data_IF_314361542319
#
_entry.id   IF_314361542319
#
_cell.length_a   1.000
_cell.length_b   1.000
_cell.length_c   1.000
_cell.angle_alpha   90.00
_cell.angle_beta   90.00
_cell.angle_gamma   90.00
#
_symmetry.space_group_name_H-M   'P 1'
#
loop_
_entity.id
_entity.type
_entity.pdbx_description
1 polymer ?
#
# COMPACT_ATOMS: atom_id res chain seq x y z
N UNK A 1 -26.80 5.67 -6.78
CA UNK A 1 -26.34 3.73 -6.45
C UNK A 1 -25.85 3.42 -7.68
N UNK A 2 -24.81 3.95 -8.09
CA UNK A 2 -23.61 3.47 -9.35
C UNK A 2 -23.15 1.60 -9.02
N UNK A 3 -24.11 1.31 -9.82
CA UNK A 3 -23.21 -0.37 -10.29
C UNK A 3 -22.34 -0.44 -10.74
N UNK A 4 -21.09 -1.07 -10.29
CA UNK A 4 -19.95 -0.96 -10.49
C UNK A 4 -20.08 -2.51 -11.57
N UNK A 5 -19.61 -2.10 -12.55
CA UNK A 5 -19.80 -3.43 -13.64
C UNK A 5 -18.64 -4.57 -12.76
N UNK A 6 -18.56 -5.66 -13.23
CA UNK A 6 -17.75 -7.05 -12.52
C UNK A 6 -16.62 -6.40 -13.81
N UNK A 7 -16.28 -5.80 -15.06
CA UNK A 7 -15.39 -5.70 -15.72
C UNK A 7 -14.63 -4.09 -15.39
N UNK A 8 -15.38 -3.40 -14.62
CA UNK A 8 -15.16 -2.31 -13.87
C UNK A 8 -14.33 -2.93 -12.64
N UNK A 9 -14.62 -3.89 -11.64
CA UNK A 9 -13.72 -3.99 -10.50
C UNK A 9 -12.41 -4.99 -11.05
N UNK A 10 -12.81 -5.74 -12.08
CA UNK A 10 -11.03 -6.02 -12.52
C UNK A 10 -10.13 -5.53 -13.30
N UNK A 11 -10.71 -4.76 -14.16
CA UNK A 11 -9.58 -3.95 -14.23
C UNK A 11 -9.28 -2.81 -13.34
N UNK A 12 -9.43 -2.93 -12.17
CA UNK A 12 -9.00 -1.95 -11.18
C UNK A 12 -8.41 -2.83 -10.41
N UNK A 13 -8.86 -3.98 -9.93
CA UNK A 13 -8.03 -5.12 -9.45
C UNK A 13 -6.88 -5.75 -10.15
N UNK A 14 -6.71 -5.60 -11.47
CA UNK A 14 -5.45 -5.88 -12.34
C UNK A 14 -4.48 -4.49 -12.07
N UNK A 15 -5.01 -3.42 -12.28
CA UNK A 15 -4.01 -2.02 -12.21
C UNK A 15 -3.55 -1.96 -10.49
N UNK A 16 -4.43 -2.43 -9.26
CA UNK A 16 -3.68 -2.40 -8.33
C UNK A 16 -2.67 -4.21 -7.93
N UNK A 17 -3.27 -4.85 -8.44
CA UNK A 17 -2.04 -5.89 -8.41
C UNK A 17 -0.96 -5.71 -9.26
N UNK A 18 -0.78 -4.94 -10.16
CA UNK A 18 0.63 -4.67 -10.84
C UNK A 18 1.37 -3.34 -9.90
N UNK A 19 0.52 -2.87 -9.10
CA UNK A 19 1.66 -2.14 -8.10
C UNK A 19 2.09 -2.52 -6.72
N UNK A 20 0.87 -3.58 -6.35
CA UNK A 20 1.14 -4.39 -4.73
C UNK A 20 0.89 -5.53 -4.97
N UNK A 21 0.67 -5.96 -5.88
CA UNK A 21 0.94 -7.66 -6.22
C UNK A 21 2.23 -8.22 -6.02
N UNK A 22 2.30 -9.42 -5.56
CA UNK A 22 3.39 -10.57 -5.28
C UNK A 22 3.89 -11.06 -6.62
N UNK A 23 3.63 -10.91 -7.98
CA UNK A 23 4.32 -11.69 -8.62
C UNK A 23 5.29 -13.34 -8.65
N UNK A 24 6.45 -12.64 -7.37
CA UNK A 24 8.02 -13.00 -7.71
C UNK A 24 8.20 -13.47 -6.25
N UNK A 25 7.71 -13.63 -5.35
CA UNK A 25 8.29 -14.00 -3.85
C UNK A 25 9.02 -15.61 -3.88
N UNK A 26 10.47 -15.37 -4.30
CA UNK A 26 11.04 -16.03 -4.05
C UNK A 26 11.72 -16.67 -3.14
N UNK A 27 11.41 -15.53 -2.01
CA UNK A 27 11.67 -15.52 -0.69
C UNK A 27 11.26 -16.57 0.15
N UNK A 28 11.81 -17.67 0.86
CA UNK A 28 11.91 -18.44 1.80
C UNK A 28 10.64 -18.42 3.04
N UNK A 29 9.74 -19.43 2.87
CA UNK A 29 8.66 -19.19 2.90
C UNK A 29 8.03 -18.77 4.72
N UNK A 30 8.33 -17.89 5.55
CA UNK A 30 8.75 -17.71 6.43
C UNK A 30 7.54 -17.00 7.02
N UNK A 31 7.09 -17.00 8.51
CA UNK A 31 6.08 -16.04 8.70
C UNK A 31 6.53 -14.13 8.79
N UNK A 32 8.01 -14.38 9.32
CA UNK A 32 8.07 -13.14 9.45
C UNK A 32 8.36 -12.19 7.62
N UNK A 33 8.98 -13.13 6.83
CA UNK A 33 9.35 -13.03 5.66
C UNK A 33 8.29 -13.01 5.14
N UNK A 34 7.03 -13.10 5.07
CA UNK A 34 5.54 -12.91 4.35
C UNK A 34 5.05 -11.06 5.13
N UNK A 35 5.18 -11.13 6.43
CA UNK A 35 4.80 -9.77 7.42
C UNK A 35 5.31 -9.09 6.32
N UNK A 36 7.07 -8.74 6.17
CA UNK A 36 8.01 -7.85 5.94
C UNK A 36 7.08 -7.54 4.15
N UNK A 37 6.62 -8.47 3.54
CA UNK A 37 6.58 -8.31 2.36
C UNK A 37 5.18 -8.17 2.23
N UNK A 38 4.47 -8.44 2.72
CA UNK A 38 3.16 -7.55 3.14
C UNK A 38 3.07 -5.97 3.22
N UNK A 39 4.20 -5.99 4.56
CA UNK A 39 4.56 -4.20 4.72
C UNK A 39 4.98 -3.80 3.77
N UNK A 40 5.77 -4.40 3.03
CA UNK A 40 6.27 -3.69 1.78
C UNK A 40 5.22 -2.86 0.72
N UNK A 41 4.32 -4.07 0.42
CA UNK A 41 3.29 -4.14 -0.54
C UNK A 41 2.53 -3.05 0.07
N UNK A 42 1.78 -2.57 1.02
CA UNK A 42 1.22 -1.93 1.73
C UNK A 42 1.89 -0.23 1.84
N UNK A 43 3.22 -0.04 2.07
CA UNK A 43 3.82 0.96 1.48
C UNK A 43 4.13 1.25 0.40
N UNK A 44 4.15 0.58 -0.87
CA UNK A 44 4.30 1.04 -2.28
C UNK A 44 2.52 1.48 -2.51
N UNK A 45 1.56 0.93 -1.78
CA UNK A 45 0.11 1.03 -2.40
C UNK A 45 -0.28 2.41 -1.53
N UNK A 46 0.22 2.78 -0.30
CA UNK A 46 -0.19 3.94 0.60
C UNK A 46 0.87 5.07 -0.53
N UNK A 47 1.92 4.63 -0.81
CA UNK A 47 2.97 5.86 -1.64
C UNK A 47 2.73 6.27 -2.97
N UNK A 48 1.92 5.22 -3.81
CA UNK A 48 0.90 5.18 -4.62
C UNK A 48 -0.26 6.43 -4.81
N UNK A 49 -0.92 5.86 -4.12
CA UNK A 49 -1.79 6.57 -3.37
C UNK A 49 -1.90 8.09 -3.25
N UNK A 50 -0.47 8.25 -2.58
CA UNK A 50 0.08 9.66 -2.17
C UNK A 50 0.46 10.56 -3.54
N UNK A 51 1.10 9.95 -4.02
CA UNK A 51 1.47 10.42 -5.46
C UNK A 51 1.01 10.91 -7.04
N UNK A 52 -0.34 9.41 -7.07
CA UNK A 52 -0.82 9.39 -8.35
C UNK A 52 -2.12 9.89 -8.06
N UNK A 53 -3.22 9.40 -7.14
CA UNK A 53 -4.38 9.16 -7.50
C UNK A 53 -5.11 10.34 -6.25
N UNK A 54 -4.20 10.47 -5.35
CA UNK A 54 -4.43 11.70 -4.41
C UNK A 54 -4.59 13.26 -5.12
N UNK A 55 -3.39 13.41 -5.89
CA UNK A 55 -3.31 14.62 -6.63
C UNK A 55 -4.53 14.68 -7.66
N UNK A 56 -5.13 13.81 -8.45
CA UNK A 56 -6.13 13.93 -9.13
C UNK A 56 -7.40 14.22 -9.06
N UNK A 57 -8.01 14.21 -7.19
CA UNK A 57 -9.12 14.09 -6.64
C UNK A 57 -9.57 15.54 -7.06
N UNK A 58 -10.66 16.51 -7.70
CA UNK A 58 -10.90 17.72 -7.68
C UNK A 58 -11.53 18.50 -6.01
N UNK A 59 -11.93 17.81 -5.67
CA UNK A 59 -12.72 18.37 -4.34
C UNK A 59 -11.49 18.71 -3.54
N UNK A 60 -10.92 19.77 -2.83
CA UNK A 60 -9.78 19.84 -2.14
C UNK A 60 -9.90 20.17 -0.78
N UNK A 61 -11.33 20.07 -0.53
CA UNK A 61 -10.91 19.34 0.56
C UNK A 61 -11.38 18.74 1.49
N UNK A 62 -11.76 17.46 0.74
CA UNK A 62 -11.62 16.16 0.73
C UNK A 62 -10.27 15.34 0.10
N UNK A 63 -9.74 15.70 -0.43
CA UNK A 63 -8.51 15.63 -0.71
C UNK A 63 -7.17 15.99 -0.15
N UNK A 64 -6.98 17.17 1.20
CA UNK A 64 -6.78 17.77 1.80
C UNK A 64 -7.05 16.24 2.92
N UNK A 65 -8.23 16.24 3.21
CA UNK A 65 -8.29 15.27 4.52
C UNK A 65 -7.96 14.20 4.32
N UNK A 66 -8.14 13.55 2.89
CA UNK A 66 -7.76 11.93 2.42
C UNK A 66 -6.07 12.15 2.52
N UNK A 67 -5.32 13.01 2.16
CA UNK A 67 -4.08 13.18 2.33
C UNK A 67 -3.31 13.01 3.61
N UNK A 68 -3.97 13.40 4.69
CA UNK A 68 -3.18 13.63 5.98
C UNK A 68 -3.55 12.08 6.50
N UNK A 69 -5.03 11.91 6.34
CA UNK A 69 -4.84 10.40 6.46
C UNK A 69 -3.82 9.46 6.19
N UNK A 70 -3.69 9.27 4.80
CA UNK A 70 -3.09 8.55 4.10
C UNK A 70 -1.87 8.51 4.44
N UNK A 71 -1.10 9.93 4.66
CA UNK A 71 0.36 10.04 5.24
C UNK A 71 0.59 9.66 6.63
N UNK A 72 -0.29 9.93 7.40
CA UNK A 72 -0.20 9.23 8.83
C UNK A 72 -0.03 7.79 8.97
N UNK A 73 -0.96 6.91 8.12
CA UNK A 73 -0.60 5.45 8.13
C UNK A 73 0.23 5.43 7.10
N UNK A 74 0.83 5.93 5.93
CA UNK A 74 2.17 5.74 5.78
C UNK A 74 3.51 5.81 7.00
N UNK A 75 3.58 7.13 7.95
CA UNK A 75 3.85 7.13 8.90
C UNK A 75 3.97 6.04 9.57
N UNK A 76 3.26 5.40 9.87
CA UNK A 76 3.00 4.26 10.95
C UNK A 76 3.78 3.24 10.26
N UNK A 77 3.30 2.63 9.29
CA UNK A 77 4.09 1.72 8.28
C UNK A 77 5.11 1.50 8.28
N UNK A 78 5.75 2.59 8.50
CA UNK A 78 7.38 3.39 7.78
C UNK A 78 7.73 3.13 9.39
N UNK A 79 7.63 3.13 10.37
CA UNK A 79 7.75 3.16 11.82
C UNK A 79 8.21 1.40 11.98
N UNK A 80 6.72 0.24 11.50
CA UNK A 80 6.88 -0.53 12.22
C UNK A 80 8.39 -1.58 10.95
N UNK A 81 8.26 -1.33 9.75
CA UNK A 81 8.94 -1.90 9.17
C UNK A 81 10.59 -1.28 9.97
N UNK A 82 10.70 -0.14 10.22
CA UNK A 82 11.97 0.36 10.91
C UNK A 82 12.35 -0.84 12.40
N UNK A 83 11.02 -1.23 13.24
CA UNK A 83 11.10 -1.64 14.13
C UNK A 83 11.25 -2.95 13.94
N UNK A 84 10.81 -3.72 12.87
CA UNK A 84 11.41 -5.12 12.19
C UNK A 84 12.67 -5.57 12.10
N UNK A 85 13.34 -4.25 11.07
CA UNK A 85 14.83 -4.29 11.08
C UNK A 85 15.56 -4.25 11.96
N UNK A 86 15.34 -3.56 13.08
CA UNK A 86 16.31 -3.65 14.34
C UNK A 86 16.17 -4.87 14.41
N UNK A 87 14.52 -5.48 15.26
CA UNK A 87 14.84 -6.68 15.77
C UNK A 87 15.53 -8.08 15.37
N UNK A 88 16.10 -7.54 13.92
CA UNK A 88 16.53 -8.89 13.33
C UNK A 88 17.98 -8.38 13.40
N UNK A 89 18.65 -7.10 13.60
CA UNK A 89 20.01 -7.07 13.78
C UNK A 89 20.46 -7.10 15.33
N UNK A 90 20.01 -8.17 16.45
CA UNK A 90 20.30 -9.06 17.02
C UNK A 90 20.74 -10.13 17.21
N UNK A 91 21.16 -10.87 15.98
CA UNK A 91 21.34 -11.98 15.64
C UNK A 91 22.84 -12.15 14.87
#
# INVERSE_FOLDING_TARGET
MHEYSLDSYYNAMDRINTIIGNAETSIVNTVDNLSRDRLFRVQKGLLHLLTEIIPQIEDEQKKTEIHYWIDSIYIITRCQEWDFNKGTSYV
#
